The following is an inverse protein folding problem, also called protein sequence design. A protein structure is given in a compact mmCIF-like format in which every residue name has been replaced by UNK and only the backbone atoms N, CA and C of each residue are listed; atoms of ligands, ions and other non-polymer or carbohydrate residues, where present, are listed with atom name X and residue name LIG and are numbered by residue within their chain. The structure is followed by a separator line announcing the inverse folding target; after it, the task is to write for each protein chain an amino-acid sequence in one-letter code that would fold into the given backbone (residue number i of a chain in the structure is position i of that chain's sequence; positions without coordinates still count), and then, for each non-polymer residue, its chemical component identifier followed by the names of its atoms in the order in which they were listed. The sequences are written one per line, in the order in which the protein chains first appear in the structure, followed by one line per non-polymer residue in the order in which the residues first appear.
data_IF_655588633307
#
_entry.id   IF_655588633307
#
_cell.length_a   1.000
_cell.length_b   1.000
_cell.length_c   1.000
_cell.angle_alpha   90.00
_cell.angle_beta   90.00
_cell.angle_gamma   90.00
#
_symmetry.space_group_name_H-M   'P 1'
#
loop_
_entity.id
_entity.type
_entity.pdbx_description
1 polymer ?
#
# COMPACT_ATOMS: atom_id res chain seq x y z
N UNK A 1 20.98 -14.90 38.65
CA UNK A 1 21.28 -13.67 37.48
C UNK A 1 20.92 -13.63 36.33
N UNK A 2 19.71 -12.96 36.03
CA UNK A 2 18.96 -12.58 34.79
C UNK A 2 19.61 -11.70 34.49
N UNK A 3 20.18 -11.73 33.36
CA UNK A 3 20.95 -10.22 32.60
C UNK A 3 19.63 -10.64 31.63
N UNK A 4 18.88 -9.21 32.40
CA UNK A 4 18.09 -8.17 31.27
C UNK A 4 19.48 -7.94 30.17
N UNK A 5 19.14 -8.65 29.09
CA UNK A 5 19.90 -7.99 27.93
C UNK A 5 18.83 -6.54 27.45
N UNK A 6 19.60 -5.49 27.68
CA UNK A 6 19.15 -4.27 27.05
C UNK A 6 19.19 -3.99 25.70
N UNK A 7 17.30 -5.13 25.13
CA UNK A 7 16.96 -4.31 24.08
C UNK A 7 17.29 -2.97 23.33
N UNK A 8 18.27 -2.92 22.52
CA UNK A 8 18.20 -2.00 21.52
C UNK A 8 16.92 -1.30 21.39
N UNK A 9 16.74 -0.26 21.30
CA UNK A 9 15.56 0.86 20.83
C UNK A 9 15.33 0.29 19.20
N UNK A 10 14.34 0.20 19.37
CA UNK A 10 13.33 -0.43 17.75
C UNK A 10 13.11 1.16 16.85
N UNK A 11 13.76 1.30 16.05
CA UNK A 11 12.54 1.87 15.28
C UNK A 11 10.88 0.81 14.98
N UNK A 12 10.04 2.10 14.45
CA UNK A 12 8.58 1.59 14.32
C UNK A 12 8.39 0.47 13.17
N UNK A 13 9.44 1.14 12.04
CA UNK A 13 9.83 0.09 11.25
C UNK A 13 10.26 -1.13 11.39
N UNK A 14 11.58 -1.04 12.05
CA UNK A 14 11.99 -2.19 12.54
C UNK A 14 11.39 -3.21 13.43
N UNK A 15 10.21 -2.87 14.29
CA UNK A 15 9.20 -3.36 14.73
C UNK A 15 8.29 -4.28 14.12
N UNK A 16 7.62 -3.46 13.04
CA UNK A 16 6.55 -3.71 12.20
C UNK A 16 7.93 -5.36 10.90
N UNK A 17 8.24 -4.51 10.47
CA UNK A 17 9.46 -5.46 9.88
C UNK A 17 9.62 -7.01 10.89
N UNK A 18 9.96 -6.93 11.85
CA UNK A 18 10.48 -7.79 12.37
C UNK A 18 9.05 -9.53 13.02
N UNK A 19 7.68 -8.12 12.92
CA UNK A 19 6.51 -8.85 13.07
C UNK A 19 6.49 -9.88 12.30
N UNK A 20 6.54 -9.28 10.60
CA UNK A 20 5.91 -9.88 9.76
C UNK A 20 6.74 -10.69 9.12
N UNK A 21 8.66 -10.75 9.90
CA UNK A 21 9.70 -11.53 9.44
C UNK A 21 9.23 -13.30 9.16
N UNK A 22 9.06 -13.88 7.85
CA UNK A 22 8.95 -15.25 7.87
C UNK A 22 9.92 -16.08 7.76
N UNK A 23 10.83 -15.50 7.12
CA UNK A 23 11.92 -16.62 6.97
C UNK A 23 13.04 -14.74 6.22
N UNK A 24 14.55 -15.64 6.50
CA UNK A 24 15.34 -14.68 5.99
C UNK A 24 16.39 -15.52 5.20
N UNK A 25 17.32 -15.32 3.88
CA UNK A 25 18.45 -15.60 3.77
C UNK A 25 18.95 -15.44 2.62
N UNK A 26 20.02 -15.05 2.87
CA UNK A 26 21.46 -14.14 1.69
C UNK A 26 21.12 -12.79 1.39
N UNK A 27 20.30 -11.92 2.76
CA UNK A 27 19.80 -10.36 2.19
C UNK A 27 18.59 -10.49 1.40
N UNK A 28 17.96 -11.91 1.23
CA UNK A 28 16.54 -11.67 0.87
C UNK A 28 15.89 -12.10 2.19
N UNK A 29 14.44 -11.02 2.34
CA UNK A 29 13.52 -11.64 3.67
C UNK A 29 12.14 -11.93 2.63
N UNK A 30 11.63 -12.77 3.58
CA UNK A 30 10.02 -13.08 2.86
C UNK A 30 9.14 -12.63 4.46
N UNK A 31 8.39 -11.63 3.82
CA UNK A 31 7.27 -11.05 4.97
C UNK A 31 6.11 -11.20 4.69
N UNK A 32 5.00 -11.46 5.93
CA UNK A 32 3.90 -11.82 5.94
C UNK A 32 3.13 -10.51 5.39
N UNK A 33 2.11 -10.85 5.09
CA UNK A 33 1.73 -9.62 4.66
C UNK A 33 -0.16 -9.80 4.84
N UNK A 34 -0.43 -8.69 5.93
CA UNK A 34 -1.79 -8.42 6.83
C UNK A 34 -2.72 -7.87 5.45
N UNK A 35 -2.63 -7.10 4.51
CA UNK A 35 -3.61 -6.74 3.84
C UNK A 35 -3.05 -6.52 2.38
N UNK A 36 -3.77 -7.12 1.57
CA UNK A 36 -4.02 -6.98 -0.65
C UNK A 36 -5.07 -6.07 -0.60
N UNK A 37 -4.36 -5.19 -0.90
CA UNK A 37 -5.52 -4.19 -1.90
C UNK A 37 -5.53 -4.33 -3.47
N UNK A 38 -6.31 -4.16 -4.17
CA UNK A 38 -6.13 -5.21 -5.51
C UNK A 38 -6.93 -3.77 -6.52
N UNK A 39 -6.77 -3.54 -7.52
CA UNK A 39 -7.66 -2.61 -8.59
C UNK A 39 -7.88 -3.48 -9.84
N UNK A 40 -8.73 -2.57 -10.56
CA UNK A 40 -9.11 -3.42 -12.14
C UNK A 40 -7.51 -3.53 -13.13
N UNK A 41 -6.62 -2.21 -12.85
CA UNK A 41 -5.50 -2.41 -13.93
C UNK A 41 -4.31 -3.86 -13.65
N UNK A 42 -4.08 -3.88 -12.30
CA UNK A 42 -3.14 -4.58 -11.97
C UNK A 42 -3.42 -5.76 -11.66
N UNK A 43 -4.49 -6.52 -12.10
CA UNK A 43 -4.99 -7.93 -10.83
C UNK A 43 -5.39 -8.68 -11.99
N UNK A 44 -5.50 -7.96 -13.33
CA UNK A 44 -6.24 -9.16 -14.44
C UNK A 44 -5.21 -10.66 -15.23
N UNK A 45 -3.80 -10.18 -15.11
CA UNK A 45 -2.95 -11.05 -15.07
C UNK A 45 -2.60 -11.57 -13.82
N UNK A 46 -2.76 -11.06 -13.10
CA UNK A 46 -2.46 -11.88 -11.57
C UNK A 46 -3.27 -13.34 -11.40
N UNK A 47 -4.47 -13.11 -11.35
CA UNK A 47 -5.52 -13.70 -11.57
C UNK A 47 -5.44 -14.86 -12.31
N UNK A 48 -5.41 -14.31 -13.90
CA UNK A 48 -4.86 -15.87 -14.81
C UNK A 48 -4.08 -16.51 -14.60
N UNK A 49 -2.59 -15.91 -13.92
CA UNK A 49 -1.61 -16.63 -13.66
C UNK A 49 -1.85 -17.68 -12.52
N UNK A 50 -2.80 -17.58 -11.60
CA UNK A 50 -3.09 -18.00 -10.52
C UNK A 50 -4.27 -19.56 -10.95
N UNK A 51 -4.95 -18.72 -12.25
CA UNK A 51 -5.87 -20.28 -12.45
C UNK A 51 -5.09 -21.27 -13.49
N UNK A 52 -4.16 -20.49 -14.21
CA UNK A 52 -2.67 -21.32 -14.74
C UNK A 52 -2.36 -22.35 -13.91
N UNK A 53 -1.95 -21.75 -13.08
CA UNK A 53 -1.30 -22.48 -12.21
C UNK A 53 -2.20 -23.72 -11.43
N UNK A 54 -3.19 -23.09 -11.19
CA UNK A 54 -4.38 -24.25 -10.42
C UNK A 54 -4.36 -23.74 -9.02
N UNK A 55 -4.33 -22.55 -8.99
CA UNK A 55 -4.01 -22.18 -7.50
C UNK A 55 -5.40 -21.17 -7.00
N UNK A 56 -5.50 -21.23 -5.51
CA UNK A 56 -6.65 -20.10 -5.13
C UNK A 56 -5.71 -19.15 -4.37
N UNK A 57 -6.47 -17.88 -3.83
CA UNK A 57 -6.37 -16.72 -3.04
C UNK A 57 -6.35 -17.51 -1.77
N UNK A 58 -5.25 -17.62 -0.89
CA UNK A 58 -4.70 -18.46 -0.10
C UNK A 58 -5.64 -17.80 1.26
N UNK A 59 -5.76 -15.90 1.32
CA UNK A 59 -6.30 -15.50 2.15
C UNK A 59 -7.59 -14.16 1.95
N UNK A 60 -8.66 -14.72 1.08
CA UNK A 60 -9.61 -13.69 0.33
C UNK A 60 -10.18 -12.94 1.77
N UNK A 61 -10.30 -12.97 2.70
CA UNK A 61 -10.53 -12.01 3.57
C UNK A 61 -9.54 -11.09 4.37
N UNK A 62 -8.21 -11.21 3.94
CA UNK A 62 -7.16 -10.52 4.25
C UNK A 62 -7.23 -9.73 2.26
N UNK A 63 -7.98 -9.46 1.79
CA UNK A 63 -7.80 -8.67 0.53
C UNK A 63 -8.90 -8.12 -0.07
N UNK A 64 -8.74 -7.17 -0.47
CA UNK A 64 -9.91 -6.32 -0.71
C UNK A 64 -10.22 -5.68 -1.92
N UNK A 65 -10.71 -5.50 -2.83
CA UNK A 65 -11.05 -4.89 -4.47
C UNK A 65 -12.06 -3.77 -4.35
N UNK A 66 -11.29 -2.47 -5.07
CA UNK A 66 -12.05 -1.91 -5.91
C UNK A 66 -11.30 -1.18 -6.87
N UNK A 67 -12.65 -1.05 -8.27
CA UNK A 67 -12.22 -0.29 -9.04
C UNK A 67 -12.09 1.19 -9.19
N UNK A 68 -11.03 1.74 -9.53
CA UNK A 68 -10.62 3.19 -8.73
C UNK A 68 -9.70 3.64 -9.94
N UNK A 69 -9.14 3.41 -11.10
CA UNK A 69 -8.01 3.72 -12.28
C UNK A 69 -8.99 4.20 -13.66
N UNK A 70 -10.04 3.11 -13.78
CA UNK A 70 -10.65 2.78 -15.69
C UNK A 70 -12.35 3.45 -14.76
N UNK A 71 -12.65 3.97 -14.09
CA UNK A 71 -13.52 4.54 -13.86
C UNK A 71 -14.12 6.00 -14.31
N UNK A 72 -15.51 6.48 -14.57
CA UNK A 72 -15.83 7.96 -14.64
C UNK A 72 -15.84 7.90 -13.58
N UNK A 73 -15.57 9.91 -13.31
CA UNK A 73 -15.49 10.20 -11.99
C UNK A 73 -16.91 11.31 -11.81
N UNK A 74 -17.57 10.95 -12.82
CA UNK A 74 -19.21 11.42 -13.10
C UNK A 74 -19.63 10.39 -13.88
N UNK A 75 -21.07 10.36 -13.28
CA UNK A 75 -22.40 9.66 -14.16
C UNK A 75 -22.14 7.70 -14.02
N UNK A 76 -21.47 8.27 -12.64
CA UNK A 76 -21.01 6.01 -12.44
C UNK A 76 -22.33 5.42 -12.44
N UNK A 77 -23.37 5.96 -12.70
CA UNK A 77 -24.66 5.04 -12.30
C UNK A 77 -24.86 4.65 -14.09
N UNK A 78 -24.25 5.12 -14.77
CA UNK A 78 -24.17 5.10 -16.48
C UNK A 78 -23.04 3.85 -16.41
N UNK A 79 -23.25 3.10 -17.53
CA UNK A 79 -22.57 1.98 -18.38
C UNK A 79 -20.96 2.67 -19.06
N UNK A 80 -19.69 2.12 -18.47
CA UNK A 80 -18.60 2.93 -19.02
C UNK A 80 -18.69 2.68 -20.56
N UNK A 81 -18.25 3.87 -20.80
CA UNK A 81 -18.52 3.88 -22.26
C UNK A 81 -17.01 3.41 -22.85
N UNK A 82 -16.24 3.63 -22.46
CA UNK A 82 -14.83 3.04 -23.12
C UNK A 82 -14.79 1.60 -22.76
N UNK A 83 -14.90 0.67 -23.97
CA UNK A 83 -14.77 -0.66 -24.15
C UNK A 83 -13.60 -1.17 -23.09
N UNK A 84 -12.22 -0.85 -23.02
CA UNK A 84 -11.29 -1.37 -22.29
C UNK A 84 -11.57 -1.01 -21.34
N UNK A 85 -12.15 -0.03 -20.43
CA UNK A 85 -11.84 0.22 -19.32
C UNK A 85 -13.29 -0.90 -18.65
N UNK A 86 -14.20 -0.66 -19.45
CA UNK A 86 -15.10 -1.38 -18.96
C UNK A 86 -14.72 -2.75 -18.97
N UNK A 87 -14.55 -3.27 -19.65
CA UNK A 87 -13.60 -5.13 -19.65
C UNK A 87 -12.80 -4.56 -18.67
N UNK A 88 -12.15 -4.29 -18.34
CA UNK A 88 -11.07 -4.14 -17.10
C UNK A 88 -11.82 -4.41 -15.75
N UNK A 89 -12.91 -3.35 -15.50
CA UNK A 89 -13.55 -3.53 -14.34
C UNK A 89 -14.41 -4.52 -14.12
N UNK A 90 -15.38 -4.90 -15.15
CA UNK A 90 -15.95 -6.26 -15.65
C UNK A 90 -14.98 -7.55 -14.87
N UNK A 91 -13.77 -7.89 -15.61
CA UNK A 91 -13.03 -8.71 -14.89
C UNK A 91 -12.63 -8.73 -13.51
N UNK A 92 -11.87 -7.75 -12.97
CA UNK A 92 -12.27 -7.47 -11.49
C UNK A 92 -13.61 -7.96 -10.88
N UNK A 93 -14.87 -7.62 -11.52
CA UNK A 93 -15.97 -8.16 -10.72
C UNK A 93 -16.07 -9.94 -10.48
N UNK A 94 -15.61 -10.20 -12.07
CA UNK A 94 -15.92 -11.97 -12.27
C UNK A 94 -14.66 -12.28 -11.36
N UNK A 95 -13.40 -11.99 -11.25
CA UNK A 95 -12.36 -12.52 -10.80
C UNK A 95 -12.75 -12.35 -8.69
N UNK A 96 -12.55 -11.00 -8.54
CA UNK A 96 -13.61 -11.33 -7.06
C UNK A 96 -14.45 -11.77 -6.88
N UNK A 97 -15.56 -12.38 -8.04
CA UNK A 97 -16.73 -13.19 -7.47
C UNK A 97 -16.25 -15.00 -7.42
N UNK A 98 -15.16 -15.17 -8.35
CA UNK A 98 -14.45 -16.24 -8.55
C UNK A 98 -13.72 -16.96 -7.28
N UNK A 99 -12.73 -16.15 -6.98
CA UNK A 99 -11.93 -16.24 -5.97
C UNK A 99 -12.63 -15.99 -4.45
N UNK A 100 -13.17 -15.31 -3.98
CA UNK A 100 -14.14 -14.88 -3.05
C UNK A 100 -13.97 -13.83 -2.48
N UNK A 101 -13.62 -12.79 -2.98
CA UNK A 101 -12.78 -11.49 -2.76
C UNK A 101 -13.49 -10.64 -2.65
N UNK A 102 -13.64 -9.65 -1.52
CA UNK A 102 -14.55 -8.59 -1.00
C UNK A 102 -14.25 -7.44 -1.99
N UNK A 103 -15.42 -7.02 -2.93
CA UNK A 103 -15.21 -6.09 -3.85
C UNK A 103 -16.04 -4.69 -3.62
N UNK A 104 -15.62 -3.96 -3.32
CA UNK A 104 -16.22 -2.23 -3.30
C UNK A 104 -16.59 -1.57 -4.49
N UNK A 105 -17.46 -2.02 -5.14
CA UNK A 105 -17.52 -1.80 -6.59
C UNK A 105 -18.26 -0.29 -6.84
N UNK A 106 -18.53 0.12 -7.93
CA UNK A 106 -19.36 1.01 -8.03
C UNK A 106 -20.54 1.20 -7.49
N UNK A 107 -21.50 2.50 -7.27
CA UNK A 107 -21.94 2.97 -6.25
C UNK A 107 -22.36 1.98 -4.61
N UNK A 108 -21.14 1.02 -4.42
CA UNK A 108 -21.00 1.45 -3.04
C UNK A 108 -20.65 2.40 -2.33
N UNK A 109 -21.36 2.84 -1.13
CA UNK A 109 -20.74 3.81 -0.33
C UNK A 109 -19.67 3.90 0.23
N UNK A 110 -18.77 2.73 -0.05
CA UNK A 110 -17.74 2.43 0.45
C UNK A 110 -16.51 2.52 -0.70
N UNK A 111 -16.75 2.68 -1.83
CA UNK A 111 -15.79 2.57 -3.12
C UNK A 111 -15.15 3.97 -2.94
N UNK A 112 -14.42 4.29 -3.49
CA UNK A 112 -13.35 5.32 -3.90
C UNK A 112 -11.87 5.03 -4.44
N UNK A 113 -11.12 6.03 -3.75
CA UNK A 113 -9.50 5.82 -4.47
C UNK A 113 -8.89 4.54 -3.36
N UNK A 114 -8.38 3.75 -4.36
CA UNK A 114 -7.79 2.35 -3.58
C UNK A 114 -7.22 3.18 -2.23
N UNK A 115 -6.50 4.20 -2.19
CA UNK A 115 -5.45 4.84 -1.09
C UNK A 115 -6.28 5.58 -0.24
N UNK A 116 -7.71 5.66 -0.53
CA UNK A 116 -8.65 6.37 0.38
C UNK A 116 -9.32 5.84 0.68
N UNK A 117 -10.14 4.54 0.36
CA UNK A 117 -10.80 4.14 0.63
C UNK A 117 -10.34 2.77 1.70
N UNK A 118 -9.25 2.18 1.67
CA UNK A 118 -8.14 1.60 2.75
C UNK A 118 -8.23 1.91 3.74
N UNK A 119 -7.89 3.11 4.20
CA UNK A 119 -8.16 3.99 5.79
C UNK A 119 -9.38 4.32 6.09
N UNK A 120 -10.09 4.70 4.95
CA UNK A 120 -11.20 5.32 5.41
C UNK A 120 -12.28 3.90 5.75
N UNK A 121 -12.48 2.49 5.61
CA UNK A 121 -12.86 1.67 5.70
C UNK A 121 -12.33 0.72 6.88
N UNK A 122 -11.13 1.11 7.27
CA UNK A 122 -10.35 0.77 8.17
C UNK A 122 -9.48 -0.41 8.48
N UNK A 123 -9.03 -0.43 6.68
CA UNK A 123 -8.23 -1.40 6.54
C UNK A 123 -6.63 -1.33 6.88
N UNK A 124 -6.52 0.06 6.53
CA UNK A 124 -4.84 0.55 6.96
C UNK A 124 -4.85 0.41 7.99
N UNK A 125 -4.00 -0.17 9.43
CA UNK A 125 -3.95 -0.03 11.05
C UNK A 125 -2.15 -0.18 11.29
N UNK A 126 -2.01 1.13 11.88
CA UNK A 126 -0.56 0.73 12.50
C UNK A 126 0.02 -0.12 12.68
N UNK A 127 1.10 -0.18 12.47
CA UNK A 127 1.39 -1.65 12.43
C UNK A 127 1.71 -2.68 11.47
N UNK A 128 0.45 -2.45 10.78
CA UNK A 128 0.23 -3.96 9.63
C UNK A 128 1.06 -3.34 8.36
N UNK A 129 1.52 -4.39 7.51
CA UNK A 129 1.79 -4.43 6.05
C UNK A 129 0.99 -4.51 5.11
N UNK A 130 1.00 -3.63 4.05
CA UNK A 130 0.00 -3.65 3.02
C UNK A 130 0.45 -3.70 1.43
N UNK A 131 -0.28 -3.84 0.51
CA UNK A 131 0.50 -4.08 -0.39
C UNK A 131 -0.61 -3.65 -1.53
N UNK A 132 -0.54 -3.21 -2.73
CA UNK A 132 -1.35 -2.73 -3.70
C UNK A 132 -0.11 -3.05 -4.78
N UNK A 133 -1.11 -3.27 -6.26
CA UNK A 133 -0.48 -3.24 -7.86
C UNK A 133 -0.32 -1.71 -8.40
N UNK A 134 0.18 -0.53 -7.31
CA UNK A 134 -0.26 0.60 -7.41
C UNK A 134 1.16 1.29 -6.46
N UNK A 135 1.62 2.36 -7.24
CA UNK A 135 3.15 2.96 -6.80
C UNK A 135 2.91 3.72 -6.09
N UNK A 136 1.60 4.35 -5.46
CA UNK A 136 1.16 5.55 -4.81
C UNK A 136 1.08 4.60 -3.26
N UNK A 137 0.91 3.08 -3.25
CA UNK A 137 0.69 2.64 -2.11
C UNK A 137 1.83 3.05 -0.72
N UNK A 138 2.75 3.32 -0.70
CA UNK A 138 3.84 4.34 0.39
C UNK A 138 3.01 5.20 1.21
N UNK A 139 1.53 5.69 0.50
CA UNK A 139 0.76 6.72 1.21
C UNK A 139 0.38 5.94 2.71
N UNK A 140 0.17 5.07 3.01
CA UNK A 140 -0.50 4.07 4.33
C UNK A 140 0.38 4.28 5.05
N UNK A 141 2.08 4.66 4.92
CA UNK A 141 2.84 4.81 5.61
C UNK A 141 2.44 6.34 6.97
N UNK A 142 1.60 7.00 6.04
CA UNK A 142 0.99 8.16 6.97
C UNK A 142 0.19 7.54 8.47
N UNK A 143 -0.10 6.84 8.72
CA UNK A 143 -1.32 5.78 9.51
C UNK A 143 -0.44 4.81 10.41
N UNK A 144 1.11 4.64 9.60
CA UNK A 144 2.08 3.90 10.38
C UNK A 144 1.80 2.62 9.67
N UNK A 145 1.77 2.47 8.79
CA UNK A 145 1.66 0.96 7.95
C UNK A 145 2.93 0.88 7.37
N UNK A 146 3.42 -0.30 7.26
CA UNK A 146 4.63 -0.96 6.07
C UNK A 146 3.77 -1.46 4.95
N UNK A 147 3.93 -0.24 3.94
CA UNK A 147 3.20 -0.38 2.67
C UNK A 147 4.26 -0.59 1.38
N UNK A 148 4.12 -1.40 0.38
CA UNK A 148 4.56 -1.50 -0.64
C UNK A 148 4.03 -1.27 -1.73
N UNK A 149 4.08 -0.74 -3.15
CA UNK A 149 3.48 -1.06 -4.39
C UNK A 149 4.26 -2.08 -5.32
N UNK A 150 3.65 -2.94 -5.41
CA UNK A 150 4.14 -4.46 -5.84
C UNK A 150 3.90 -4.08 -8.11
N UNK A 151 4.48 -4.96 -8.62
CA UNK A 151 4.40 -5.24 -9.43
C UNK A 151 3.19 -6.65 -9.96
N UNK A 152 2.43 -6.74 -10.90
CA UNK A 152 1.64 -7.62 -11.58
C UNK A 152 2.08 -9.79 -10.83
N UNK A 153 3.28 -9.49 -11.38
CA UNK A 153 4.12 -10.89 -10.52
C UNK A 153 4.14 -11.02 -9.18
N UNK A 154 4.05 -10.10 -8.42
CA UNK A 154 4.21 -10.08 -7.26
C UNK A 154 2.62 -9.68 -6.42
N UNK A 155 1.83 -8.97 -7.07
CA UNK A 155 0.41 -9.42 -6.86
C UNK A 155 -0.27 -10.97 -7.04
N UNK A 156 0.40 -11.44 -7.83
CA UNK A 156 -0.39 -13.33 -7.80
C UNK A 156 0.34 -13.79 -7.10
N UNK A 157 2.12 -13.48 -6.45
CA UNK A 157 2.82 -14.10 -5.48
C UNK A 157 1.87 -13.87 -4.23
N UNK A 158 1.79 -12.71 -3.83
CA UNK A 158 0.79 -12.47 -2.23
C UNK A 158 -0.68 -12.95 -2.75
N UNK A 159 -1.09 -13.35 -3.51
CA UNK A 159 -2.60 -13.65 -3.46
C UNK A 159 -2.37 -15.10 -3.42
N UNK A 160 -1.48 -15.86 -3.78
CA UNK A 160 -1.07 -17.06 -3.77
C UNK A 160 -0.40 -17.79 -2.38
N UNK A 161 0.46 -16.74 -1.54
CA UNK A 161 0.69 -16.96 -1.02
C UNK A 161 0.81 -16.60 1.03
N UNK A 162 0.58 -15.14 0.52
CA UNK A 162 0.24 -13.66 1.31
C UNK A 162 1.29 -13.28 1.85
N UNK A 163 2.36 -13.77 1.25
CA UNK A 163 3.88 -13.25 1.75
C UNK A 163 4.23 -12.56 0.35
N UNK A 164 5.09 -11.35 0.69
CA UNK A 164 5.92 -10.39 0.04
C UNK A 164 7.64 -10.90 0.03
N UNK A 165 8.29 -11.21 -1.62
CA UNK A 165 9.66 -11.43 -1.04
C UNK A 165 10.48 -9.98 -1.22
N UNK A 166 10.97 -9.26 -0.13
CA UNK A 166 11.71 -8.25 -0.24
C UNK A 166 13.25 -8.10 0.50
N UNK A 167 14.10 -7.08 -0.19
CA UNK A 167 15.44 -6.95 0.78
C UNK A 167 15.03 -5.77 1.83
N UNK A 168 15.45 -6.04 2.94
CA UNK A 168 15.11 -5.30 4.16
C UNK A 168 15.82 -3.75 3.88
N UNK A 169 15.06 -2.52 3.65
CA UNK A 169 15.02 -1.08 3.44
C UNK A 169 16.03 -0.53 3.94
N UNK A 170 17.18 0.22 3.88
CA UNK A 170 17.34 1.01 4.92
C UNK A 170 16.74 2.20 5.21
N UNK A 171 17.01 2.37 6.83
CA UNK A 171 16.02 3.81 7.49
C UNK A 171 16.49 5.02 7.13
N UNK A 172 15.74 6.07 6.81
CA UNK A 172 16.02 7.57 6.35
C UNK A 172 14.98 8.49 7.04
N UNK A 173 15.66 9.41 7.75
CA UNK A 173 14.80 10.21 9.13
C UNK A 173 14.83 11.60 8.17
N UNK A 174 13.95 12.36 7.99
CA UNK A 174 13.61 13.67 6.98
C UNK A 174 13.06 14.16 8.26
N UNK A 175 13.32 15.41 8.50
CA UNK A 175 13.09 16.52 9.94
C UNK A 175 13.10 17.65 9.48
N UNK A 176 11.76 17.85 9.35
CA UNK A 176 10.83 19.33 8.80
C UNK A 176 10.90 20.40 10.45
N UNK A 177 11.26 21.36 10.87
CA UNK A 177 11.28 22.21 11.84
C UNK A 177 11.05 23.30 11.50
N UNK A 178 10.24 24.07 12.33
CA UNK A 178 9.89 25.39 12.08
C UNK A 178 8.32 25.25 11.95
N UNK A 179 7.63 26.29 11.76
CA UNK A 179 6.05 26.59 11.83
C UNK A 179 6.51 26.72 10.13
N UNK A 180 5.07 26.55 9.50
CA UNK A 180 5.02 26.75 8.40
C UNK A 180 4.38 28.20 8.41
N UNK A 181 4.40 28.84 7.31
CA UNK A 181 3.58 29.86 6.78
C UNK A 181 2.42 29.56 6.26
N UNK A 182 1.16 30.28 6.52
CA UNK A 182 0.09 29.89 6.15
C UNK A 182 -0.36 29.30 4.46
N UNK A 183 0.82 29.92 3.76
CA UNK A 183 0.55 29.67 2.28
C UNK A 183 1.62 28.66 1.67
N UNK A 184 2.13 27.32 2.87
CA UNK A 184 2.98 26.67 2.51
C UNK A 184 1.73 25.31 2.73
N UNK A 185 1.80 24.50 1.40
CA UNK A 185 1.20 23.39 1.86
C UNK A 185 2.23 22.28 1.83
N UNK A 186 1.26 20.91 1.75
CA UNK A 186 1.95 19.79 2.09
C UNK A 186 2.77 19.84 1.15
N UNK A 187 2.30 19.49 -0.06
CA UNK A 187 2.88 19.27 -1.74
C UNK A 187 4.30 19.98 -1.61
N UNK A 188 4.36 21.50 -1.03
CA UNK A 188 5.32 22.39 -1.33
C UNK A 188 6.56 21.41 -0.12
N UNK A 189 6.08 20.96 0.92
CA UNK A 189 7.68 20.79 1.69
C UNK A 189 8.41 19.13 0.70
N UNK A 190 6.71 18.30 0.67
CA UNK A 190 7.50 16.82 -0.56
C UNK A 190 7.97 17.49 -1.74
N UNK A 191 7.77 18.34 -1.99
CA UNK A 191 8.43 18.61 -3.67
C UNK A 191 10.05 19.79 -2.99
N UNK A 192 10.00 20.14 -1.95
CA UNK A 192 11.25 20.96 -1.21
C UNK A 192 12.22 19.72 -1.07
N UNK A 193 11.58 18.61 -0.30
CA UNK A 193 12.27 17.21 -0.25
C UNK A 193 12.53 16.85 -1.08
N UNK A 194 12.36 16.48 -2.30
CA UNK A 194 12.10 16.04 -3.32
C UNK A 194 13.82 17.03 -4.57
N UNK A 195 13.58 17.79 -4.34
CA UNK A 195 14.49 19.21 -4.67
C UNK A 195 16.07 19.07 -3.86
N UNK A 196 15.62 18.74 -2.76
CA UNK A 196 17.14 18.33 -2.33
C UNK A 196 18.30 17.56 -2.48
N UNK A 197 16.85 16.20 -2.34
CA UNK A 197 17.56 14.72 -1.87
C UNK A 197 17.60 13.96 -3.41
N UNK A 198 17.16 14.78 -4.55
CA UNK A 198 17.29 13.94 -5.63
C UNK A 198 15.36 13.03 -5.71
N UNK A 199 15.17 12.35 -7.08
CA UNK A 199 14.16 11.89 -7.40
C UNK A 199 14.56 10.50 -7.12
N UNK A 200 15.49 9.72 -6.80
CA UNK A 200 15.82 8.65 -6.37
C UNK A 200 16.65 8.60 -5.20
N UNK A 201 16.44 9.76 -4.60
CA UNK A 201 17.19 9.98 -3.01
C UNK A 201 16.93 9.41 -1.80
N UNK A 202 15.19 8.85 -1.91
CA UNK A 202 15.13 7.97 -1.00
C UNK A 202 14.47 6.64 -1.50
N UNK A 203 15.56 5.96 -2.94
CA UNK A 203 15.37 4.13 -3.45
C UNK A 203 15.87 3.32 -2.47
N UNK A 204 15.62 2.67 -2.25
CA UNK A 204 15.66 1.35 -1.00
C UNK A 204 15.63 1.90 0.42
N UNK A 205 14.88 2.92 0.95
CA UNK A 205 14.60 3.18 1.88
C UNK A 205 13.27 3.46 2.53
N UNK A 206 13.11 3.14 3.79
CA UNK A 206 11.80 3.54 4.73
C UNK A 206 12.01 5.09 4.80
N UNK A 207 10.96 6.08 4.73
CA UNK A 207 11.35 7.02 5.41
C UNK A 207 10.62 7.41 6.53
N UNK A 208 11.18 7.87 7.44
CA UNK A 208 10.34 8.51 8.61
C UNK A 208 10.50 10.26 8.83
N UNK A 209 8.93 10.24 8.70
CA UNK A 209 9.31 11.91 8.93
C UNK A 209 8.79 12.81 10.10
N UNK A 210 9.85 13.28 10.65
CA UNK A 210 10.08 14.20 12.07
C UNK A 210 9.67 15.55 11.93
N UNK A 211 9.15 16.69 13.23
CA UNK A 211 9.90 17.26 13.42
C UNK A 211 8.46 17.78 13.76
N UNK A 212 8.72 19.39 14.02
CA UNK A 212 7.29 20.21 13.89
C UNK A 212 6.28 20.22 13.13
N UNK A 213 6.92 20.78 11.94
CA UNK A 213 6.02 20.64 10.75
C UNK A 213 5.25 19.46 10.59
N UNK A 214 5.50 18.40 10.36
CA UNK A 214 5.02 17.17 10.41
C UNK A 214 4.01 16.90 11.11
N UNK A 215 4.60 17.40 12.65
CA UNK A 215 3.61 16.83 13.70
C UNK A 215 2.44 17.61 13.60
N UNK A 216 2.38 18.79 13.26
CA UNK A 216 1.26 19.65 13.13
C UNK A 216 0.68 19.28 11.78
N UNK A 217 0.77 18.53 11.25
CA UNK A 217 0.14 18.24 9.89
C UNK A 217 -0.86 17.20 9.91
N UNK A 218 -2.49 17.82 9.10
CA UNK A 218 -3.53 16.95 9.39
C UNK A 218 -3.16 15.40 8.65
N UNK A 219 -3.73 14.40 8.85
CA UNK A 219 -3.46 13.17 8.32
C UNK A 219 -3.54 13.44 6.83
N UNK A 220 -4.62 13.80 6.01
CA UNK A 220 -4.66 14.06 4.77
C UNK A 220 -2.75 14.82 4.21
N UNK A 221 -2.94 15.79 4.92
CA UNK A 221 -1.33 16.32 4.27
C UNK A 221 0.20 15.39 4.72
N UNK A 222 0.00 14.42 5.19
CA UNK A 222 0.91 13.24 5.71
C UNK A 222 0.55 12.19 4.49
N UNK A 223 -0.50 11.94 4.08
CA UNK A 223 -0.88 11.38 2.63
C UNK A 223 0.08 11.92 1.63
N UNK A 224 0.22 13.22 1.51
CA UNK A 224 1.10 13.33 0.30
C UNK A 224 2.07 13.31 0.75
#
# INVERSE_FOLDING_TARGET
NYRLSKMMPKTMFEKIWNLHLVHEQDGNSIIYIDRHLVHEVTSPQAFEGLRLAGRSVLHPEATFAVPDHNIPTVNQDQPISDPISALQVETLRQNCKEFGITLFDLGDKRSGIVHVMGPEQGLTLPGSTIVCGDSHTATHGAFGSLAFGIGTSEVEHVLATQTLQQKKPKTMLVQVEGVLSETVTPKDIILAIIGKIGIAGGSGCVIEYAGEAIRSMSMEGRMT
#
